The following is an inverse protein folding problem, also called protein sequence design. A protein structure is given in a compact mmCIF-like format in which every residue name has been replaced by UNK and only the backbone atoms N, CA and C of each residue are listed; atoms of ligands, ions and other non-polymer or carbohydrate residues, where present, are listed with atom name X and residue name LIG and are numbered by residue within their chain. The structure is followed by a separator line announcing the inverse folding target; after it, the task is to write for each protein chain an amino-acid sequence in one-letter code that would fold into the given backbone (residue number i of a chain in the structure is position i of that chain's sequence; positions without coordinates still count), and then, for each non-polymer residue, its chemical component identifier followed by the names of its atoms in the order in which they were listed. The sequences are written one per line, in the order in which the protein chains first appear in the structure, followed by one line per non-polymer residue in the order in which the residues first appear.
data_IF_153199976128
#
_entry.id   IF_153199976128
#
_cell.length_a   1.000
_cell.length_b   1.000
_cell.length_c   1.000
_cell.angle_alpha   90.00
_cell.angle_beta   90.00
_cell.angle_gamma   90.00
#
_symmetry.space_group_name_H-M   'P 1'
#
loop_
_entity.id
_entity.type
_entity.pdbx_description
1 polymer ?
#
# COMPACT_ATOMS: atom_id res chain seq x y z
N UNK A 1 11.02 24.94 -12.53
CA UNK A 1 11.13 23.85 -12.02
C UNK A 1 9.93 22.95 -13.28
N UNK A 2 10.51 22.62 -14.60
CA UNK A 2 9.87 21.78 -15.84
C UNK A 2 9.41 20.58 -15.25
N UNK A 3 8.13 20.14 -15.71
CA UNK A 3 7.61 18.31 -15.85
C UNK A 3 8.37 18.47 -17.02
N UNK A 4 8.99 17.21 -16.86
CA UNK A 4 9.44 16.39 -18.26
C UNK A 4 9.10 15.38 -18.07
N UNK A 5 8.16 14.50 -19.03
CA UNK A 5 7.42 13.31 -18.86
C UNK A 5 8.34 12.37 -19.59
N UNK A 6 8.57 11.18 -19.06
CA UNK A 6 9.71 10.20 -18.84
C UNK A 6 9.32 8.80 -19.23
N UNK A 7 7.86 8.37 -19.57
CA UNK A 7 7.62 7.11 -19.57
C UNK A 7 6.92 7.02 -21.45
N UNK A 8 6.17 7.93 -21.58
CA UNK A 8 5.90 8.37 -23.42
C UNK A 8 5.36 9.63 -23.99
N UNK A 9 5.31 9.80 -25.23
CA UNK A 9 4.60 10.93 -25.73
C UNK A 9 3.87 10.57 -26.88
N UNK A 10 2.83 11.56 -26.75
CA UNK A 10 1.57 10.96 -28.16
C UNK A 10 1.95 11.81 -29.58
N UNK A 11 2.08 10.89 -30.42
CA UNK A 11 2.55 11.10 -31.81
C UNK A 11 1.40 10.61 -32.95
N UNK A 12 0.33 11.32 -33.81
CA UNK A 12 0.20 10.89 -34.84
C UNK A 12 -1.36 9.84 -33.85
N UNK A 13 -2.09 9.97 -32.88
CA UNK A 13 -2.61 9.22 -32.20
C UNK A 13 -2.15 7.71 -31.62
N UNK A 14 -1.03 8.01 -31.32
CA UNK A 14 -0.21 6.55 -30.87
C UNK A 14 0.73 7.02 -29.63
N UNK A 15 0.79 6.66 -29.04
CA UNK A 15 1.41 6.62 -27.56
C UNK A 15 3.15 5.87 -27.85
N UNK A 16 4.43 6.66 -28.34
CA UNK A 16 5.36 6.43 -28.28
C UNK A 16 6.34 6.14 -26.55
N UNK A 17 6.46 5.13 -26.33
CA UNK A 17 7.52 4.93 -25.46
C UNK A 17 8.96 5.90 -25.18
N UNK A 18 9.54 6.65 -24.08
CA UNK A 18 10.17 7.12 -23.87
C UNK A 18 11.31 6.15 -23.02
N UNK A 19 10.62 5.17 -22.05
CA UNK A 19 11.09 4.32 -21.50
C UNK A 19 9.89 2.67 -21.93
N UNK A 20 10.50 1.94 -22.26
CA UNK A 20 9.71 0.27 -22.32
C UNK A 20 9.21 0.03 -21.34
N UNK A 21 9.85 0.06 -20.40
CA UNK A 21 9.92 -0.92 -19.41
C UNK A 21 8.78 -0.02 -18.38
N UNK A 22 9.09 1.80 -17.93
CA UNK A 22 7.81 2.19 -17.83
C UNK A 22 6.48 1.97 -18.38
N UNK A 23 6.58 2.15 -19.79
CA UNK A 23 5.45 2.33 -20.23
C UNK A 23 4.98 0.21 -20.40
N UNK A 24 5.72 -0.84 -20.85
CA UNK A 24 4.91 -2.26 -20.98
C UNK A 24 4.88 -2.85 -19.71
N UNK A 25 4.64 -2.25 -18.31
CA UNK A 25 4.30 -2.52 -17.03
C UNK A 25 3.25 -1.34 -16.71
N UNK A 26 2.64 -0.76 -17.70
CA UNK A 26 0.85 -0.25 -16.92
C UNK A 26 0.14 -1.41 -16.94
N UNK A 27 -1.13 -1.37 -15.92
CA UNK A 27 -0.93 -0.13 -15.15
C UNK A 27 -0.21 -0.57 -13.81
N UNK A 28 0.23 0.85 -13.59
CA UNK A 28 1.23 0.80 -11.67
C UNK A 28 -0.68 0.57 -10.97
N UNK A 29 -0.30 0.00 -9.82
CA UNK A 29 -1.18 0.05 -8.72
C UNK A 29 -0.57 0.50 -7.30
N UNK A 30 0.82 0.84 -7.06
CA UNK A 30 1.25 1.45 -5.94
C UNK A 30 2.96 1.68 -6.40
N UNK A 31 3.72 3.02 -5.50
CA UNK A 31 4.47 3.52 -5.86
C UNK A 31 5.18 3.65 -4.37
N UNK A 32 6.44 3.80 -4.35
CA UNK A 32 7.51 3.58 -3.00
C UNK A 32 8.66 4.29 -3.48
N UNK A 33 9.31 5.52 -2.53
CA UNK A 33 10.56 5.47 -2.98
C UNK A 33 11.37 6.66 -1.86
N UNK A 34 12.66 6.88 -2.47
CA UNK A 34 13.56 7.78 -1.11
C UNK A 34 13.48 9.32 -2.59
N UNK A 35 13.71 8.98 -3.32
CA UNK A 35 13.96 10.24 -4.37
C UNK A 35 13.63 10.22 -5.80
N UNK A 36 13.42 11.32 -6.04
CA UNK A 36 13.29 11.29 -7.63
C UNK A 36 14.01 10.50 -8.42
N UNK A 37 15.14 9.61 -7.94
CA UNK A 37 15.84 8.96 -8.70
C UNK A 37 15.75 7.41 -7.99
N UNK A 38 14.94 6.75 -6.90
CA UNK A 38 15.24 5.96 -6.39
C UNK A 38 13.45 5.63 -6.03
N UNK A 39 12.72 4.75 -7.28
CA UNK A 39 11.24 4.65 -7.43
C UNK A 39 11.13 3.06 -7.46
N UNK A 40 9.91 2.64 -7.05
CA UNK A 40 10.04 0.94 -7.00
C UNK A 40 8.17 1.38 -6.78
N UNK A 41 7.52 1.12 -8.44
CA UNK A 41 6.43 0.93 -8.92
C UNK A 41 6.01 -1.21 -8.98
N UNK A 42 5.04 -1.15 -7.86
CA UNK A 42 4.36 -2.11 -7.87
C UNK A 42 3.25 -2.10 -9.01
N UNK A 43 2.69 -2.99 -9.86
CA UNK A 43 1.82 -3.36 -10.99
C UNK A 43 0.97 -4.45 -10.78
N UNK A 44 -0.43 -4.21 -11.77
CA UNK A 44 -1.04 -4.70 -11.85
C UNK A 44 -1.13 -6.77 -11.81
N UNK A 45 0.26 -6.81 -12.60
CA UNK A 45 0.53 -8.21 -13.09
C UNK A 45 1.90 -8.96 -12.50
N UNK A 46 1.97 -8.69 -11.08
CA UNK A 46 2.53 -8.83 -10.74
C UNK A 46 3.95 -8.72 -10.35
N UNK A 47 4.80 -7.36 -10.86
CA UNK A 47 5.98 -7.10 -11.05
C UNK A 47 6.28 -5.70 -9.96
N UNK A 48 7.48 -5.76 -9.36
CA UNK A 48 8.03 -4.52 -8.90
C UNK A 48 8.96 -4.12 -10.23
N UNK A 49 8.52 -2.64 -10.57
CA UNK A 49 9.35 -1.71 -11.88
C UNK A 49 10.16 -0.67 -10.70
N UNK A 50 11.81 -0.95 -10.58
CA UNK A 50 12.47 -0.03 -10.28
C UNK A 50 12.75 1.31 -11.37
N UNK A 51 12.94 2.18 -10.82
CA UNK A 51 13.17 3.71 -11.40
C UNK A 51 14.14 4.31 -11.29
N UNK A 52 15.99 4.12 -11.29
CA UNK A 52 17.05 4.73 -11.18
C UNK A 52 17.10 6.07 -11.30
N UNK A 53 16.53 7.36 -11.80
CA UNK A 53 16.78 8.83 -12.71
C UNK A 53 16.83 8.47 -13.89
N UNK A 54 17.00 7.69 -14.61
CA UNK A 54 17.10 7.55 -15.61
C UNK A 54 16.84 6.28 -16.63
N UNK A 55 16.94 5.69 -16.12
CA UNK A 55 15.95 4.20 -16.58
C UNK A 55 15.39 3.07 -15.62
N UNK A 56 14.22 2.53 -16.26
CA UNK A 56 13.34 2.20 -15.40
C UNK A 56 13.84 -0.07 -15.71
N UNK A 57 13.92 -0.56 -14.77
CA UNK A 57 13.91 -2.31 -14.79
C UNK A 57 13.24 -3.18 -14.01
N UNK A 58 12.65 -4.28 -14.37
CA UNK A 58 11.56 -5.42 -13.72
C UNK A 58 12.67 -5.44 -12.93
N UNK A 59 12.89 -5.76 -11.92
CA UNK A 59 13.45 -6.37 -10.23
C UNK A 59 13.21 -7.08 -9.89
N UNK A 60 11.64 -7.21 -10.04
CA UNK A 60 10.80 -8.72 -9.18
C UNK A 60 9.09 -8.74 -10.19
N UNK A 61 9.33 -10.29 -10.33
CA UNK A 61 8.41 -10.74 -10.95
C UNK A 61 7.80 -12.06 -10.79
N UNK A 62 6.43 -11.81 -10.37
CA UNK A 62 5.72 -13.05 -9.69
C UNK A 62 5.23 -14.38 -10.46
N UNK A 63 5.08 -15.49 -10.21
CA UNK A 63 5.11 -16.54 -11.69
C UNK A 63 3.46 -16.49 -11.70
N UNK A 64 2.70 -16.00 -11.20
CA UNK A 64 0.98 -15.90 -11.56
C UNK A 64 0.84 -14.36 -11.41
N UNK A 65 -0.58 -14.26 -12.09
CA UNK A 65 -1.64 -12.85 -12.20
C UNK A 65 -1.93 -12.47 -10.84
N UNK A 66 -1.08 -11.67 -9.83
CA UNK A 66 -1.28 -10.93 -8.91
C UNK A 66 -0.87 -9.61 -9.12
N UNK A 67 -1.60 -8.88 -8.43
CA UNK A 67 -1.79 -7.59 -8.30
C UNK A 67 -0.52 -7.11 -6.92
N UNK A 68 0.47 -6.36 -7.59
CA UNK A 68 1.21 -5.64 -6.35
C UNK A 68 0.82 -4.63 -6.03
N UNK A 69 -0.50 -4.50 -4.59
CA UNK A 69 -1.39 -3.85 -4.39
C UNK A 69 -0.75 -2.37 -3.64
N UNK A 70 0.31 -3.10 -2.61
CA UNK A 70 1.03 -2.04 -2.38
C UNK A 70 2.24 -2.07 -1.97
N UNK A 71 3.27 -0.63 -1.99
CA UNK A 71 4.57 -0.73 -1.15
C UNK A 71 4.85 0.15 -0.04
N UNK A 72 5.13 -0.46 0.86
CA UNK A 72 6.11 0.60 1.58
C UNK A 72 7.66 -0.25 2.24
N UNK A 73 8.27 1.13 2.64
CA UNK A 73 9.67 1.21 2.21
C UNK A 73 10.09 1.83 4.13
N UNK A 74 11.43 0.86 4.49
CA UNK A 74 11.58 1.80 5.81
C UNK A 74 12.84 2.45 5.58
N UNK A 75 13.97 2.28 4.47
CA UNK A 75 14.77 2.46 3.81
C UNK A 75 14.92 1.80 2.49
N UNK A 76 16.04 2.30 1.38
CA UNK A 76 15.86 1.47 0.01
C UNK A 76 16.51 0.03 0.47
N UNK A 77 16.94 0.01 1.34
CA UNK A 77 17.15 -1.72 1.13
C UNK A 77 16.33 -2.69 2.80
N UNK A 78 14.89 -1.82 2.54
CA UNK A 78 13.90 -2.67 3.12
C UNK A 78 12.72 -1.97 2.39
N UNK A 79 12.11 -2.35 1.93
CA UNK A 79 10.69 -2.49 1.32
C UNK A 79 9.93 -3.77 1.07
N UNK A 80 8.74 -3.17 1.02
CA UNK A 80 7.52 -4.83 1.45
C UNK A 80 6.57 -4.27 0.32
N UNK A 81 5.95 -5.56 -0.36
CA UNK A 81 5.26 -5.75 -1.28
C UNK A 81 4.19 -6.37 -1.09
N UNK A 82 2.65 -6.15 -0.73
CA UNK A 82 1.80 -7.08 -0.63
C UNK A 82 0.86 -7.16 -1.88
N UNK A 83 0.11 -7.80 -1.88
CA UNK A 83 -0.83 -8.45 -3.34
C UNK A 83 -2.24 -9.05 -2.94
N UNK A 84 -2.92 -8.89 -3.82
CA UNK A 84 -3.67 -10.17 -4.15
C UNK A 84 -4.23 -10.56 -5.13
N UNK A 85 -4.29 -11.46 -5.79
CA UNK A 85 -4.62 -12.35 -6.81
C UNK A 85 -6.42 -13.10 -6.97
N UNK A 86 -6.18 -13.90 -7.93
CA UNK A 86 -7.51 -14.34 -8.30
C UNK A 86 -8.09 -15.63 -7.35
N UNK A 87 -7.22 -15.88 -6.70
CA UNK A 87 -6.68 -17.52 -6.40
C UNK A 87 -5.82 -16.57 -4.90
N UNK A 88 -6.88 -17.12 -3.39
CA UNK A 88 -5.93 -16.86 -2.60
C UNK A 88 -4.71 -17.60 -2.20
N UNK A 89 -3.65 -16.61 -1.10
CA UNK A 89 -2.88 -15.62 -1.81
C UNK A 89 -2.07 -15.75 -2.34
N UNK A 90 -1.60 -14.05 -2.89
CA UNK A 90 -0.51 -14.48 -3.53
C UNK A 90 0.54 -13.40 -3.96
N UNK A 91 1.22 -13.10 -3.10
CA UNK A 91 2.40 -11.83 -2.48
C UNK A 91 2.19 -11.73 -1.34
N UNK A 92 2.92 -11.63 -0.56
CA UNK A 92 3.85 -11.17 0.39
C UNK A 92 5.47 -11.11 0.16
N UNK A 93 6.14 -9.94 -0.13
CA UNK A 93 7.82 -10.09 -0.72
C UNK A 93 8.36 -8.92 0.07
N UNK A 94 9.55 -8.76 0.84
CA UNK A 94 10.45 -8.13 0.84
C UNK A 94 11.72 -8.16 0.04
N UNK A 95 12.10 -6.59 -0.46
CA UNK A 95 13.56 -6.43 -0.48
C UNK A 95 14.66 -6.26 0.36
N UNK A 96 15.63 -7.05 0.33
CA UNK A 96 16.82 -6.78 1.55
C UNK A 96 17.86 -6.20 1.08
N UNK A 97 17.63 -4.82 0.11
CA UNK A 97 18.88 -4.23 -0.25
C UNK A 97 19.57 -5.33 -1.59
N UNK A 98 19.35 -6.10 -1.79
CA UNK A 98 20.15 -7.29 -2.81
C UNK A 98 18.97 -8.07 -3.53
N UNK A 99 17.89 -8.50 -2.93
CA UNK A 99 17.14 -9.61 -3.30
C UNK A 99 15.52 -9.52 -2.56
N UNK A 100 14.69 -9.42 -4.07
CA UNK A 100 12.95 -9.95 -3.37
C UNK A 100 13.10 -10.92 -2.69
N UNK A 101 12.66 -11.26 -1.65
CA UNK A 101 12.35 -12.65 -0.91
C UNK A 101 10.93 -12.35 -0.89
N UNK A 102 10.64 -14.12 -0.27
CA UNK A 102 9.57 -14.21 0.47
C UNK A 102 8.99 -13.92 2.29
N UNK A 103 8.09 -13.43 1.85
CA UNK A 103 7.89 -13.21 3.51
C UNK A 103 7.34 -14.50 4.42
N UNK A 104 7.99 -14.33 5.72
CA UNK A 104 7.40 -15.79 6.20
C UNK A 104 6.17 -15.72 6.94
N UNK A 105 4.73 -15.90 6.10
CA UNK A 105 3.73 -15.53 6.03
C UNK A 105 2.73 -17.00 6.06
N UNK A 106 2.31 -17.65 6.83
CA UNK A 106 1.81 -18.82 7.12
C UNK A 106 0.16 -18.51 6.68
N UNK A 107 -0.32 -19.60 5.89
CA UNK A 107 -1.76 -19.61 5.73
C UNK A 107 -2.49 -18.17 5.48
N UNK A 108 -1.69 -17.65 4.75
CA UNK A 108 -1.23 -16.67 3.14
C UNK A 108 -2.98 -15.93 3.44
N UNK A 109 -2.64 -14.85 3.79
CA UNK A 109 -4.29 -14.29 3.92
C UNK A 109 -4.03 -13.16 2.96
N UNK A 110 -4.97 -12.67 2.35
CA UNK A 110 -5.26 -11.34 1.68
C UNK A 110 -5.10 -10.36 1.87
N UNK A 111 -4.19 -9.89 1.52
CA UNK A 111 -3.19 -8.48 2.04
C UNK A 111 -3.60 -7.73 1.15
N UNK A 112 -3.68 -6.30 1.10
CA UNK A 112 -4.14 -5.21 0.39
C UNK A 112 -2.86 -3.92 0.53
N UNK A 113 -3.01 -3.80 1.47
CA UNK A 113 -1.62 -2.78 2.39
C UNK A 113 -0.77 -2.45 3.29
N UNK A 114 0.32 -2.17 3.14
CA UNK A 114 1.45 -2.48 4.66
C UNK A 114 1.85 -1.31 4.96
N UNK A 115 2.10 -1.40 6.27
CA UNK A 115 2.84 -0.35 6.90
C UNK A 115 4.05 -0.70 7.70
N UNK A 116 4.98 -0.68 7.61
CA UNK A 116 6.41 -0.70 8.06
C UNK A 116 6.80 0.57 9.49
N UNK A 117 6.70 -0.25 10.52
CA UNK A 117 6.71 0.29 11.51
C UNK A 117 8.79 0.41 11.59
N UNK A 118 9.09 -0.85 11.53
CA UNK A 118 10.43 -1.22 11.58
C UNK A 118 10.85 -2.16 10.59
N UNK A 119 12.44 -2.45 10.59
CA UNK A 119 12.84 -4.11 9.95
C UNK A 119 12.00 -5.09 10.18
N UNK A 120 11.71 -4.95 11.78
CA UNK A 120 10.98 -6.58 12.31
C UNK A 120 9.66 -6.02 13.21
N UNK A 121 8.49 -4.61 12.28
CA UNK A 121 7.41 -4.77 13.34
C UNK A 121 7.14 -4.07 11.67
N UNK A 122 5.86 -4.35 11.13
CA UNK A 122 5.31 -4.56 9.81
C UNK A 122 3.91 -4.91 10.38
N UNK A 123 2.83 -3.78 10.18
CA UNK A 123 1.05 -3.91 9.85
C UNK A 123 0.71 -4.59 8.43
N UNK A 124 -0.14 -5.11 8.76
CA UNK A 124 -0.83 -5.52 7.02
C UNK A 124 -2.31 -5.27 7.58
N UNK A 125 -2.91 -4.80 6.28
CA UNK A 125 -4.13 -4.47 6.03
C UNK A 125 -4.60 -5.66 4.92
N UNK A 126 -6.02 -6.04 4.74
CA UNK A 126 -6.62 -7.02 3.65
C UNK A 126 -8.02 -7.96 4.19
N UNK A 127 -7.82 -8.88 4.15
CA UNK A 127 -9.34 -9.71 5.01
C UNK A 127 -9.06 -9.62 6.60
N UNK A 128 -8.21 -8.42 7.28
CA UNK A 128 -7.84 -8.23 8.43
C UNK A 128 -7.53 -7.32 8.77
N UNK A 129 -6.67 -7.03 9.91
CA UNK A 129 -5.74 -6.29 10.26
C UNK A 129 -4.64 -7.27 11.12
N UNK A 130 -2.87 -7.44 10.57
CA UNK A 130 -1.95 -8.23 10.82
C UNK A 130 -1.36 -7.21 11.18
N UNK A 131 -0.15 -8.02 12.10
CA UNK A 131 0.77 -7.85 12.51
C UNK A 131 1.90 -8.74 12.39
N UNK A 132 3.17 -8.36 11.86
CA UNK A 132 4.55 -9.11 12.58
C UNK A 132 5.47 -8.23 13.09
N UNK A 133 5.82 -9.15 13.99
CA UNK A 133 6.58 -8.90 15.06
C UNK A 133 7.26 -9.76 15.81
N UNK A 134 8.90 -9.85 15.70
CA UNK A 134 9.78 -10.55 15.97
C UNK A 134 9.65 -11.66 15.68
N UNK A 135 9.38 -11.86 13.95
CA UNK A 135 9.00 -13.48 13.31
C UNK A 135 8.00 -14.10 13.74
N UNK A 136 7.09 -13.53 14.81
CA UNK A 136 5.60 -13.88 14.92
C UNK A 136 4.85 -13.10 13.51
N UNK A 137 4.10 -14.02 13.25
CA UNK A 137 2.58 -13.24 12.45
C UNK A 137 1.63 -13.35 13.06
N UNK A 138 0.48 -12.38 13.28
CA UNK A 138 -1.06 -12.81 13.82
C UNK A 138 -2.29 -11.94 13.27
N UNK A 139 -3.14 -12.00 13.45
CA UNK A 139 -3.96 -11.28 13.24
C UNK A 139 -4.40 -10.46 14.35
N UNK A 140 -4.34 -9.19 14.71
CA UNK A 140 -4.13 -8.48 15.56
C UNK A 140 -5.73 -7.63 15.58
N UNK A 141 -6.20 -7.48 14.53
CA UNK A 141 -7.88 -7.18 14.87
C UNK A 141 -9.23 -7.57 13.73
N UNK A 142 -9.89 -7.89 14.18
CA UNK A 142 -11.41 -8.76 13.21
C UNK A 142 -12.28 -7.75 12.87
N UNK A 143 -11.86 -6.87 11.77
CA UNK A 143 -13.36 -5.94 11.24
C UNK A 143 -14.23 -6.75 10.74
N UNK A 144 -14.51 -7.71 10.61
CA UNK A 144 -15.44 -8.89 9.41
C UNK A 144 -15.64 -8.09 8.29
N UNK A 145 -14.55 -7.37 7.95
CA UNK A 145 -14.47 -7.10 6.37
C UNK A 145 -13.12 -7.09 5.51
N UNK A 146 -13.11 -6.78 4.76
CA UNK A 146 -11.87 -6.29 4.04
C UNK A 146 -11.62 -4.54 4.06
N UNK A 147 -10.35 -4.67 4.47
CA UNK A 147 -9.78 -3.66 4.88
C UNK A 147 -8.90 -2.95 3.79
N UNK A 148 -9.13 -1.65 3.12
CA UNK A 148 -8.62 -1.20 2.38
C UNK A 148 -7.21 -0.31 2.09
N UNK A 149 -6.65 0.13 3.45
CA UNK A 149 -5.66 0.98 3.71
C UNK A 149 -4.94 0.94 4.88
N UNK A 150 -3.78 0.93 5.17
CA UNK A 150 -3.25 1.07 6.82
C UNK A 150 -1.81 2.22 6.26
N UNK A 151 -2.02 2.40 7.59
CA UNK A 151 -0.18 3.56 7.65
C UNK A 151 -0.08 3.50 8.90
N UNK A 152 1.28 3.95 8.76
CA UNK A 152 2.13 4.28 10.55
C UNK A 152 2.90 5.39 10.15
N UNK A 153 2.25 6.70 11.22
CA UNK A 153 2.90 7.48 11.43
C UNK A 153 4.39 7.55 12.11
N UNK A 154 5.24 7.80 11.98
CA UNK A 154 6.34 7.54 12.32
C UNK A 154 6.50 8.64 13.45
N UNK A 155 6.06 9.78 13.71
CA UNK A 155 6.47 11.08 14.64
C UNK A 155 5.82 10.71 15.95
N UNK A 156 4.48 9.92 15.92
CA UNK A 156 3.81 9.76 17.16
C UNK A 156 3.37 8.63 17.28
N UNK A 157 4.03 7.26 16.43
CA UNK A 157 3.67 6.21 16.68
C UNK A 157 2.31 5.36 16.27
N UNK A 158 1.44 6.30 16.14
CA UNK A 158 0.00 6.15 15.25
C UNK A 158 0.12 4.90 14.50
N UNK A 159 -0.65 4.04 14.68
CA UNK A 159 -1.27 3.23 13.20
C UNK A 159 -2.26 3.04 12.97
N UNK A 160 -3.01 3.62 11.46
CA UNK A 160 -4.35 3.93 11.26
C UNK A 160 -4.84 3.05 10.23
N UNK A 161 -6.03 2.62 9.86
CA UNK A 161 -6.63 1.33 8.57
C UNK A 161 -7.83 2.09 8.69
N UNK A 162 -8.60 2.08 7.65
CA UNK A 162 -9.60 2.31 6.64
C UNK A 162 -10.40 0.92 5.93
N UNK A 163 -11.27 0.92 5.48
CA UNK A 163 -12.32 0.12 5.03
C UNK A 163 -13.63 0.81 5.00
N UNK A 164 -14.43 -0.43 4.31
CA UNK A 164 -15.66 -0.04 4.10
C UNK A 164 -16.37 0.45 5.17
N UNK A 165 -17.87 0.81 4.89
CA UNK A 165 -19.01 1.20 5.98
C UNK A 165 -18.44 2.17 7.28
N UNK A 166 -17.44 3.38 6.99
CA UNK A 166 -17.15 4.01 7.51
C UNK A 166 -16.45 3.81 8.85
N UNK A 167 -15.63 2.55 8.02
CA UNK A 167 -14.65 1.89 8.88
C UNK A 167 -13.32 2.81 9.22
N UNK A 168 -12.74 3.65 10.23
CA UNK A 168 -11.79 4.28 10.39
C UNK A 168 -11.73 3.37 11.96
N UNK A 169 -10.35 2.73 11.56
CA UNK A 169 -9.48 1.98 12.65
C UNK A 169 -8.01 2.85 13.24
N UNK A 170 -7.74 3.06 14.55
CA UNK A 170 -7.25 3.40 15.35
C UNK A 170 -6.06 2.90 16.20
N UNK A 171 -4.77 2.56 16.19
CA UNK A 171 -4.05 2.19 17.00
C UNK A 171 -2.81 2.73 17.49
N UNK A 172 -2.97 2.91 18.81
CA UNK A 172 -1.86 3.65 19.56
C UNK A 172 -0.51 3.20 19.77
N UNK A 173 -0.39 1.39 20.14
CA UNK A 173 0.72 1.60 19.77
C UNK A 173 0.14 -0.17 21.31
N UNK A 174 -0.69 -0.02 21.86
CA UNK A 174 -1.41 -0.78 23.11
C UNK A 174 -2.83 -1.61 22.40
N UNK A 175 -3.95 -1.06 21.22
CA UNK A 175 -5.21 -1.94 21.15
C UNK A 175 -5.64 -0.39 19.82
N UNK A 176 -6.36 -1.53 19.35
CA UNK A 176 -7.11 -0.92 18.05
C UNK A 176 -8.48 -0.32 18.25
N UNK A 177 -8.75 0.77 18.18
CA UNK A 177 -10.26 1.26 18.61
C UNK A 177 -10.95 1.73 16.81
N UNK A 178 -12.53 1.01 17.00
CA UNK A 178 -13.09 1.10 15.87
C UNK A 178 -14.06 2.62 15.89
N UNK A 179 -14.07 3.49 15.36
CA UNK A 179 -14.83 4.75 14.93
C UNK A 179 -15.77 4.80 14.01
N UNK A 180 -16.09 3.48 13.14
CA UNK A 180 -17.60 3.46 12.39
C UNK A 180 -18.76 3.81 13.44
N UNK A 181 -19.43 4.66 12.54
CA UNK A 181 -20.67 4.93 13.19
C UNK A 181 -20.27 6.18 14.68
N UNK A 182 -19.78 6.46 14.57
CA UNK A 182 -18.81 7.27 15.56
C UNK A 182 -18.46 8.71 14.91
N UNK A 183 -17.97 8.62 13.66
CA UNK A 183 -17.33 9.24 13.01
C UNK A 183 -18.60 10.10 11.94
N UNK A 184 -18.98 9.04 11.27
CA UNK A 184 -20.17 8.96 10.08
C UNK A 184 -20.79 7.78 10.44
N UNK A 185 -22.67 8.50 10.23
CA UNK A 185 -23.75 7.53 9.83
C UNK A 185 -23.87 7.08 8.97
N UNK A 186 -23.12 7.68 7.91
CA UNK A 186 -22.68 6.60 6.26
C UNK A 186 -21.98 5.43 5.81
N UNK A 187 -22.61 4.93 4.67
CA UNK A 187 -22.08 3.53 4.66
C UNK A 187 -20.95 4.01 3.48
N UNK A 188 -19.99 4.84 4.13
CA UNK A 188 -18.57 5.24 3.15
C UNK A 188 -17.66 4.26 3.00
N UNK A 189 -17.39 4.14 2.03
CA UNK A 189 -16.06 3.22 1.33
C UNK A 189 -14.83 3.87 1.46
N UNK A 190 -14.41 4.22 2.94
CA UNK A 190 -12.87 4.44 2.89
C UNK A 190 -11.93 4.02 2.06
N UNK A 191 -11.15 4.19 1.07
CA UNK A 191 -10.19 3.37 0.00
C UNK A 191 -8.69 3.87 0.57
N UNK A 192 -8.74 5.40 0.94
CA UNK A 192 -7.32 5.67 1.45
C UNK A 192 -7.22 6.90 2.83
N UNK A 193 -6.14 6.11 3.68
CA UNK A 193 -6.15 6.78 4.57
C UNK A 193 -5.43 7.71 4.71
N UNK A 194 -4.55 8.88 5.63
CA UNK A 194 -3.81 9.74 5.48
C UNK A 194 -3.61 10.37 7.04
N UNK A 195 -2.57 9.96 7.94
CA UNK A 195 -2.37 10.87 9.22
C UNK A 195 -0.79 11.94 9.02
N UNK A 196 -0.89 12.75 9.07
CA UNK A 196 -0.26 14.14 9.49
C UNK A 196 -0.07 14.56 10.60
N UNK A 197 0.61 14.06 11.35
CA UNK A 197 0.65 15.06 12.43
C UNK A 197 -0.94 14.11 14.03
N UNK A 198 -1.80 15.36 14.03
CA UNK A 198 -2.88 14.66 14.87
C UNK A 198 -3.61 14.77 14.19
N UNK A 199 -4.10 15.30 12.76
CA UNK A 199 -4.97 15.01 11.78
C UNK A 199 -5.08 13.63 10.69
N UNK A 200 -6.08 12.91 11.08
CA UNK A 200 -6.39 11.74 9.91
C UNK A 200 -7.47 12.89 8.72
N UNK A 201 -6.76 12.18 7.29
CA UNK A 201 -7.70 12.25 6.03
C UNK A 201 -7.97 10.70 5.41
N UNK A 202 -9.19 10.47 5.19
CA UNK A 202 -9.81 9.38 4.61
C UNK A 202 -9.90 10.22 3.20
N UNK A 203 -10.04 9.39 2.22
CA UNK A 203 -10.61 9.23 1.13
C UNK A 203 -11.59 8.26 0.95
N UNK A 204 -12.55 8.47 -0.18
CA UNK A 204 -13.92 7.31 -0.57
C UNK A 204 -14.77 7.74 -1.08
N UNK A 205 -15.67 6.67 -1.13
CA UNK A 205 -17.01 7.51 -1.43
C UNK A 205 -18.32 6.67 -1.05
N UNK A 206 -19.23 7.28 -1.40
CA UNK A 206 -20.70 6.39 -1.27
C UNK A 206 -21.41 6.17 -2.52
N UNK A 207 -22.40 5.77 -2.49
CA UNK A 207 -23.21 5.47 -3.79
C UNK A 207 -23.62 6.57 -4.91
N UNK A 208 -23.60 7.83 -4.35
CA UNK A 208 -23.40 9.12 -4.67
C UNK A 208 -22.43 9.95 -5.32
N UNK A 209 -21.84 9.69 -4.44
CA UNK A 209 -20.07 10.70 -4.30
C UNK A 209 -18.80 10.39 -3.60
N UNK A 210 -17.83 10.99 -4.22
CA UNK A 210 -16.36 10.81 -3.13
C UNK A 210 -16.38 11.78 -2.33
N UNK A 211 -15.89 11.40 -1.27
CA UNK A 211 -16.22 11.56 0.13
C UNK A 211 -14.53 12.10 1.39
N UNK A 212 -14.57 13.10 1.27
CA UNK A 212 -13.20 13.50 1.79
C UNK A 212 -13.54 13.47 3.32
N UNK A 213 -13.36 12.77 4.74
CA UNK A 213 -13.01 12.90 5.93
C UNK A 213 -12.04 13.53 6.40
N UNK A 214 -11.77 14.36 7.22
CA UNK A 214 -10.81 15.16 7.73
C UNK A 214 -11.40 15.21 9.33
N UNK A 215 -10.58 14.44 10.07
CA UNK A 215 -10.66 14.05 11.55
C UNK A 215 -9.37 14.29 12.42
N UNK A 216 -9.64 16.03 13.69
CA UNK A 216 -8.59 16.15 14.14
C UNK A 216 -8.57 16.01 15.23
N UNK A 217 -7.76 15.58 16.10
CA UNK A 217 -7.26 15.40 17.69
C UNK A 217 -7.75 16.94 18.19
N UNK A 218 -8.07 17.19 19.08
CA UNK A 218 -8.47 18.50 19.73
C UNK A 218 -7.51 18.12 21.03
#
# INVERSE_FOLDING_TARGET
MEWKQIDSYTSGNQAIPLDEVLFENLPYASIWGTSSNNLYFGNQRGKVVHWDGNKATVVYNHDSNVQVKDLDGYDENFIVGVGIGMIPPLLAVYYDGTNWNKLPIENDPSLNSVAIVSKNHIYFAGSGIYEMRGGGFSRTYTSGYFMYDIEYNRHNGVTVAAGPFGGVYINNGLEWRNFQGVITSDNNDFVGILLVNNTIFCVGRNDNEAIILIGKNQ
#
